data_IF_801962724210
#
_entry.id   IF_801962724210
#
_cell.length_a   1.000
_cell.length_b   1.000
_cell.length_c   1.000
_cell.angle_alpha   90.00
_cell.angle_beta   90.00
_cell.angle_gamma   90.00
#
_symmetry.space_group_name_H-M   'P 1'
#
loop_
_entity.id
_entity.type
_entity.pdbx_description
1 polymer ?
#
# COMPACT_ATOMS: atom_id res chain seq x y z
N UNK A 1 -3.09 77.52 6.52
CA UNK A 1 -4.44 77.59 7.44
C UNK A 1 -3.52 76.28 8.41
N UNK A 2 -3.47 76.55 9.78
CA UNK A 2 -3.34 75.27 10.36
C UNK A 2 -4.10 74.45 10.79
N UNK A 3 -4.73 73.48 10.14
CA UNK A 3 -5.72 72.56 10.65
C UNK A 3 -5.86 71.95 12.19
N UNK A 4 -6.09 72.76 13.41
CA UNK A 4 -6.50 72.17 14.50
C UNK A 4 -6.31 70.77 14.58
N UNK A 5 -5.55 70.56 14.95
CA UNK A 5 -5.61 68.43 15.37
C UNK A 5 -6.11 68.55 16.83
N UNK A 6 -7.57 68.39 16.87
CA UNK A 6 -8.70 67.77 17.89
C UNK A 6 -7.56 67.20 18.90
N UNK A 7 -6.95 66.15 18.48
CA UNK A 7 -6.70 65.11 19.20
C UNK A 7 -5.58 65.48 20.37
N UNK A 8 -4.61 66.64 19.74
CA UNK A 8 -3.45 67.47 20.58
C UNK A 8 -4.20 68.28 21.85
N UNK A 9 -4.93 68.70 21.21
CA UNK A 9 -6.05 69.83 22.30
C UNK A 9 -6.50 69.06 23.37
N UNK A 10 -6.97 67.92 23.07
CA UNK A 10 -7.99 67.28 24.60
C UNK A 10 -7.28 66.48 25.25
N UNK A 11 -6.17 66.14 24.38
CA UNK A 11 -4.84 65.22 25.73
C UNK A 11 -3.97 66.60 26.32
N UNK A 12 -4.01 68.05 26.42
CA UNK A 12 -3.43 69.13 27.25
C UNK A 12 -4.28 69.21 28.29
N UNK A 13 -5.60 68.98 28.22
CA UNK A 13 -6.47 69.27 29.24
C UNK A 13 -6.55 68.23 29.82
N UNK A 14 -5.78 68.14 31.07
CA UNK A 14 -5.95 67.30 32.40
C UNK A 14 -7.28 66.35 32.82
N UNK A 15 -8.11 67.63 33.04
CA UNK A 15 -9.70 67.30 33.08
C UNK A 15 -10.50 66.08 32.40
N UNK A 16 -10.04 66.35 31.30
CA UNK A 16 -10.77 65.57 30.00
C UNK A 16 -9.98 64.49 29.80
N UNK A 17 -8.73 64.38 30.06
CA UNK A 17 -8.29 62.77 29.85
C UNK A 17 -8.67 62.02 31.55
N UNK A 18 -8.66 62.90 32.24
CA UNK A 18 -9.38 61.92 33.48
C UNK A 18 -10.92 61.16 33.63
N UNK A 19 -11.75 62.70 32.78
CA UNK A 19 -13.14 62.17 32.08
C UNK A 19 -13.04 61.14 31.61
N UNK A 20 -12.32 61.19 30.25
CA UNK A 20 -12.28 60.17 29.47
C UNK A 20 -11.64 58.98 29.93
N UNK A 21 -10.84 58.53 30.72
CA UNK A 21 -10.24 57.36 31.29
C UNK A 21 -11.69 57.00 32.62
N UNK A 22 -12.07 58.06 32.74
CA UNK A 22 -13.40 57.17 33.80
C UNK A 22 -14.58 56.65 33.13
N UNK A 23 -14.59 57.66 31.82
CA UNK A 23 -15.84 56.77 30.99
C UNK A 23 -15.47 55.60 30.53
N UNK A 24 -14.00 55.57 30.26
CA UNK A 24 -13.75 54.13 29.58
C UNK A 24 -13.51 53.50 30.58
N UNK A 25 -13.27 53.86 31.91
CA UNK A 25 -13.38 52.47 33.08
C UNK A 25 -14.35 51.69 33.10
N UNK A 26 -15.94 53.09 32.74
CA UNK A 26 -16.70 52.76 33.61
C UNK A 26 -18.38 52.23 32.53
N UNK A 27 -17.80 52.29 31.22
CA UNK A 27 -18.79 52.35 30.25
C UNK A 27 -18.38 51.49 29.13
N UNK A 28 -17.10 51.06 29.11
CA UNK A 28 -16.66 49.92 28.61
C UNK A 28 -15.84 48.59 29.37
N UNK A 29 -17.35 47.82 29.91
CA UNK A 29 -16.99 46.66 30.30
C UNK A 29 -16.18 45.99 29.39
N UNK A 30 -15.14 45.03 29.87
CA UNK A 30 -14.06 44.53 29.26
C UNK A 30 -14.86 43.71 28.15
N UNK A 31 -15.28 43.94 27.41
CA UNK A 31 -15.54 43.12 26.40
C UNK A 31 -14.60 42.32 26.12
N UNK A 32 -14.12 41.56 26.48
CA UNK A 32 -13.15 40.43 26.09
C UNK A 32 -14.18 39.56 24.89
N UNK A 33 -13.74 40.05 23.92
CA UNK A 33 -14.22 40.05 22.60
C UNK A 33 -13.88 38.64 22.14
N UNK A 34 -14.93 37.62 22.46
CA UNK A 34 -14.68 36.06 22.39
C UNK A 34 -13.42 35.52 22.22
N UNK A 35 -13.35 34.62 23.11
CA UNK A 35 -11.80 33.62 22.68
C UNK A 35 -11.48 33.30 21.20
N UNK A 36 -10.71 33.69 20.75
CA UNK A 36 -10.31 33.54 19.17
C UNK A 36 -10.66 32.37 18.96
N UNK A 37 -11.18 31.93 18.48
CA UNK A 37 -11.87 30.30 18.06
C UNK A 37 -10.88 30.55 17.18
N UNK A 38 -9.64 29.74 17.44
CA UNK A 38 -8.37 29.13 17.00
C UNK A 38 -8.96 28.61 15.87
N UNK A 39 -8.86 29.38 14.18
CA UNK A 39 -9.15 28.67 13.11
C UNK A 39 -8.85 27.08 12.69
N UNK A 40 -10.16 26.60 12.71
CA UNK A 40 -10.66 25.16 12.60
C UNK A 40 -9.51 24.51 11.33
N UNK A 41 -8.66 23.94 11.82
CA UNK A 41 -7.51 23.38 11.07
C UNK A 41 -8.00 21.89 10.06
N UNK A 42 -8.53 22.65 9.14
CA UNK A 42 -9.59 21.81 8.44
C UNK A 42 -8.95 20.30 7.88
N UNK A 43 -7.41 20.94 8.03
CA UNK A 43 -6.91 19.47 6.98
C UNK A 43 -6.80 18.50 8.23
N UNK A 44 -6.27 19.09 9.50
CA UNK A 44 -6.14 17.82 10.44
C UNK A 44 -7.23 16.69 10.64
N UNK A 45 -8.15 17.46 10.84
CA UNK A 45 -10.01 17.15 10.89
C UNK A 45 -10.20 16.10 9.45
N UNK A 46 -9.94 16.53 8.25
CA UNK A 46 -9.90 16.04 6.98
C UNK A 46 -9.07 14.34 7.43
N UNK A 47 -7.65 14.98 7.65
CA UNK A 47 -6.42 13.41 7.76
C UNK A 47 -6.73 12.90 8.91
N UNK A 48 -7.60 12.81 9.74
CA UNK A 48 -7.89 12.46 11.11
C UNK A 48 -9.08 10.83 10.55
N UNK A 49 -10.05 11.85 9.55
CA UNK A 49 -11.52 10.96 8.76
C UNK A 49 -10.97 10.05 7.91
N UNK A 50 -10.02 10.80 7.15
CA UNK A 50 -9.25 9.92 6.09
C UNK A 50 -8.64 8.69 6.78
N UNK A 51 -7.88 8.81 7.79
CA UNK A 51 -7.31 7.79 8.30
C UNK A 51 -7.84 6.78 9.06
N UNK A 52 -8.77 6.64 9.38
CA UNK A 52 -10.17 6.19 10.15
C UNK A 52 -11.03 5.46 8.78
N UNK A 53 -11.28 6.06 8.13
CA UNK A 53 -12.15 5.48 6.23
C UNK A 53 -10.92 4.27 6.24
N UNK A 54 -9.92 4.61 5.95
CA UNK A 54 -8.64 3.82 5.24
C UNK A 54 -8.60 2.87 6.37
N UNK A 55 -8.52 2.86 7.76
CA UNK A 55 -8.18 1.60 8.38
C UNK A 55 -10.21 0.76 8.42
N UNK A 56 -10.66 1.32 7.87
CA UNK A 56 -12.18 1.08 8.49
C UNK A 56 -12.26 0.16 6.95
N UNK A 57 -11.90 0.52 5.82
CA UNK A 57 -11.72 -0.01 4.52
C UNK A 57 -10.84 -1.60 4.70
N UNK A 58 -9.49 -1.20 5.54
CA UNK A 58 -8.63 -2.46 5.35
C UNK A 58 -9.08 -3.50 6.40
N UNK A 59 -9.57 -3.18 7.72
CA UNK A 59 -10.38 -4.41 8.31
C UNK A 59 -11.61 -4.79 7.64
N UNK A 60 -12.72 -4.18 7.01
CA UNK A 60 -13.34 -4.82 6.09
C UNK A 60 -12.85 -5.84 4.72
N UNK A 61 -11.70 -5.16 4.48
CA UNK A 61 -11.69 -6.54 3.25
C UNK A 61 -10.77 -7.33 4.04
N UNK A 62 -9.98 -7.23 5.22
CA UNK A 62 -9.27 -8.46 5.89
C UNK A 62 -10.21 -9.15 6.57
N UNK A 63 -11.24 -8.68 6.93
CA UNK A 63 -12.49 -9.63 7.48
C UNK A 63 -13.24 -10.78 6.36
N UNK A 64 -12.64 -10.29 5.33
CA UNK A 64 -13.46 -10.45 3.89
C UNK A 64 -12.47 -11.70 3.26
N UNK A 65 -11.59 -11.83 3.84
CA UNK A 65 -10.02 -12.55 3.41
C UNK A 65 -9.78 -13.59 4.32
N UNK A 66 -10.14 -13.49 5.89
CA UNK A 66 -10.52 -14.38 6.83
C UNK A 66 -11.86 -15.14 6.49
N UNK A 67 -13.09 -14.63 6.27
CA UNK A 67 -14.25 -15.48 5.70
C UNK A 67 -13.94 -16.38 4.34
N UNK A 68 -12.99 -16.01 3.35
CA UNK A 68 -12.51 -17.02 2.52
C UNK A 68 -11.92 -17.89 3.38
N UNK A 69 -10.89 -17.37 3.53
CA UNK A 69 -9.98 -18.34 4.25
C UNK A 69 -10.77 -20.01 5.00
N UNK A 70 -11.57 -19.05 5.85
CA UNK A 70 -12.40 -19.86 6.96
C UNK A 70 -13.34 -21.00 5.79
N UNK A 71 -14.09 -20.72 4.96
CA UNK A 71 -14.91 -20.75 3.66
C UNK A 71 -13.86 -21.89 3.58
N UNK A 72 -12.88 -22.27 2.64
CA UNK A 72 -12.14 -23.00 2.50
C UNK A 72 -11.66 -23.93 3.31
N UNK A 73 -11.04 -23.88 4.60
CA UNK A 73 -10.94 -24.89 6.17
C UNK A 73 -12.29 -25.45 6.37
N UNK A 74 -13.44 -24.97 6.40
CA UNK A 74 -14.86 -25.53 6.60
C UNK A 74 -14.83 -26.35 4.80
N UNK A 75 -14.82 -25.91 3.82
CA UNK A 75 -14.78 -27.17 2.89
C UNK A 75 -13.79 -28.48 2.95
N UNK A 76 -12.77 -28.16 3.32
CA UNK A 76 -11.80 -29.60 3.68
C UNK A 76 -12.03 -30.31 4.66
N UNK A 77 -12.76 -29.97 5.54
CA UNK A 77 -13.34 -30.08 6.90
C UNK A 77 -14.78 -31.30 6.19
N UNK A 78 -15.52 -30.58 5.43
CA UNK A 78 -16.82 -31.62 4.79
C UNK A 78 -16.37 -32.73 3.98
N UNK A 79 -15.63 -31.96 2.74
CA UNK A 79 -15.20 -32.96 1.82
C UNK A 79 -14.39 -34.50 2.71
N UNK A 80 -15.04 -35.65 1.55
CA UNK A 80 -14.24 -36.85 1.94
C UNK A 80 -12.49 -36.65 1.18
N UNK A 81 -12.02 -37.25 2.09
CA UNK A 81 -10.52 -37.49 1.84
C UNK A 81 -10.93 -39.02 1.07
N UNK A 82 -9.71 -38.77 -0.33
CA UNK A 82 -8.93 -40.24 -0.35
C UNK A 82 -7.39 -39.92 -0.86
N UNK A 83 -6.74 -40.66 -0.87
CA UNK A 83 -5.41 -41.03 -0.61
C UNK A 83 -5.35 -41.25 -2.22
N UNK A 84 -4.40 -40.50 -2.94
CA UNK A 84 -3.84 -41.31 -4.38
C UNK A 84 -2.50 -41.47 -4.19
N UNK A 85 -1.90 -42.29 -4.16
CA UNK A 85 -0.06 -42.16 -3.45
C UNK A 85 0.02 -41.47 -2.45
N UNK A 86 1.15 -40.27 -2.49
CA UNK A 86 1.41 -39.64 -1.33
C UNK A 86 0.79 -38.54 -1.65
N UNK A 87 -0.19 -38.25 -1.87
CA UNK A 87 -1.14 -36.80 -2.54
C UNK A 87 -3.03 -37.07 -2.27
N UNK A 88 -2.74 -36.08 -1.38
CA UNK A 88 -4.60 -36.15 -0.36
C UNK A 88 -5.20 -35.70 -1.34
N UNK A 89 -5.97 -35.99 -1.70
CA UNK A 89 -7.36 -35.33 -2.96
C UNK A 89 -8.66 -35.66 -1.92
N UNK A 90 -9.40 -34.27 -1.88
CA UNK A 90 -10.60 -33.97 -1.56
C UNK A 90 -11.87 -34.38 -2.44
N UNK A 91 -12.68 -34.72 -2.03
CA UNK A 91 -13.66 -35.01 -3.30
C UNK A 91 -14.91 -34.15 -2.93
N UNK A 92 -14.63 -33.18 -4.00
CA UNK A 92 -15.79 -32.19 -3.90
C UNK A 92 -17.17 -33.02 -4.43
N UNK A 93 -18.39 -32.41 -3.82
CA UNK A 93 -19.55 -32.50 -3.92
C UNK A 93 -20.43 -32.43 -5.06
N UNK A 94 -20.09 -30.93 -5.49
CA UNK A 94 -20.48 -30.44 -6.56
C UNK A 94 -19.30 -30.48 -7.83
N UNK A 95 -19.94 -30.43 -9.03
CA UNK A 95 -19.09 -30.29 -10.20
C UNK A 95 -18.54 -28.95 -10.29
N UNK A 96 -18.21 -28.51 -9.33
CA UNK A 96 -17.01 -27.28 -9.28
C UNK A 96 -15.52 -27.97 -10.08
N UNK A 97 -15.08 -26.32 -10.58
CA UNK A 97 -13.59 -27.04 -11.37
C UNK A 97 -13.09 -27.08 -10.26
N UNK A 98 -11.92 -27.88 -10.73
CA UNK A 98 -10.14 -28.45 -9.66
C UNK A 98 -9.99 -27.22 -9.05
N UNK A 99 -9.39 -27.25 -7.86
CA UNK A 99 -8.18 -26.36 -7.57
C UNK A 99 -7.90 -27.19 -6.17
N UNK A 100 -6.66 -26.17 -5.97
CA UNK A 100 -5.55 -26.84 -5.05
C UNK A 100 -5.41 -25.72 -3.70
N UNK A 101 -5.38 -25.57 -2.65
CA UNK A 101 -5.09 -24.85 -1.85
C UNK A 101 -3.91 -25.69 -0.68
N UNK A 102 -2.98 -24.87 -0.59
CA UNK A 102 -1.74 -25.60 0.35
C UNK A 102 -1.37 -27.06 -0.31
N UNK A 103 -1.53 -27.68 0.50
CA UNK A 103 -1.36 -29.30 0.19
C UNK A 103 -2.71 -29.99 -0.11
N UNK A 104 -3.98 -29.25 -0.05
CA UNK A 104 -5.22 -29.64 -0.27
C UNK A 104 -5.94 -29.59 -2.04
N UNK A 105 -5.87 -30.66 -2.33
CA UNK A 105 -6.28 -31.08 -4.23
C UNK A 105 -7.52 -31.36 -3.57
N UNK A 106 -8.61 -30.58 -4.37
CA UNK A 106 -10.34 -30.41 -4.39
C UNK A 106 -10.47 -30.73 -6.12
N UNK A 107 -11.10 -32.03 -5.81
CA UNK A 107 -11.69 -32.31 -7.29
C UNK A 107 -13.02 -33.41 -7.39
N UNK A 108 -13.58 -33.18 -8.61
CA UNK A 108 -14.94 -33.88 -8.79
C UNK A 108 -14.72 -34.98 -9.31
N UNK A 109 -14.70 -36.30 -8.87
CA UNK A 109 -13.99 -37.32 -9.70
C UNK A 109 -14.87 -37.98 -11.00
N UNK A 110 -16.56 -38.06 -11.17
CA UNK A 110 -17.34 -38.12 -12.48
C UNK A 110 -17.26 -37.29 -13.55
N UNK A 111 -16.50 -36.41 -13.10
CA UNK A 111 -16.35 -35.09 -14.47
C UNK A 111 -15.51 -34.90 -15.67
N UNK A 112 -14.64 -36.38 -15.81
CA UNK A 112 -13.21 -36.25 -15.95
C UNK A 112 -13.06 -37.63 -16.66
N UNK A 113 -12.42 -37.74 -18.10
CA UNK A 113 -11.68 -38.97 -18.42
C UNK A 113 -10.53 -39.01 -17.70
N UNK A 114 -9.83 -40.43 -17.78
CA UNK A 114 -8.48 -40.72 -17.04
C UNK A 114 -7.52 -40.45 -17.32
N UNK A 115 -7.28 -39.79 -18.68
CA UNK A 115 -6.02 -38.62 -19.22
C UNK A 115 -6.67 -37.25 -18.60
N UNK A 116 -7.74 -36.47 -18.82
CA UNK A 116 -7.92 -35.22 -17.91
C UNK A 116 -7.64 -35.46 -16.48
N UNK A 117 -7.92 -36.35 -15.55
CA UNK A 117 -7.62 -36.63 -14.64
C UNK A 117 -6.36 -36.51 -14.28
N UNK A 118 -5.80 -37.24 -14.67
CA UNK A 118 -4.19 -37.36 -14.22
C UNK A 118 -3.51 -35.89 -14.97
N UNK A 119 -3.73 -35.52 -15.62
CA UNK A 119 -3.34 -33.96 -16.10
C UNK A 119 -3.97 -32.46 -15.63
N UNK A 120 -5.17 -32.81 -15.24
CA UNK A 120 -5.42 -31.87 -13.54
C UNK A 120 -5.27 -32.32 -12.58
N UNK A 121 -4.44 -33.24 -12.20
CA UNK A 121 -3.98 -33.85 -10.95
C UNK A 121 -2.30 -33.42 -10.79
N UNK A 122 -1.86 -33.20 -12.49
CA UNK A 122 -0.08 -32.37 -12.21
C UNK A 122 -0.59 -31.16 -12.08
N UNK A 123 -1.59 -31.03 -12.70
CA UNK A 123 -1.40 -29.01 -12.45
C UNK A 123 -1.72 -28.63 -10.62
N UNK A 124 -2.85 -29.58 -11.09
CA UNK A 124 -3.14 -28.81 -8.89
C UNK A 124 -1.90 -29.38 -8.00
N UNK A 125 -1.34 -30.95 -8.01
CA UNK A 125 -0.06 -31.03 -7.50
C UNK A 125 1.05 -29.97 -7.80
N UNK A 126 1.14 -29.08 -9.06
CA UNK A 126 2.04 -28.04 -8.92
C UNK A 126 2.43 -27.01 -8.01
N UNK A 127 0.88 -26.49 -8.13
CA UNK A 127 0.27 -25.69 -7.19
C UNK A 127 0.48 -25.62 -5.74
N UNK A 128 -0.04 -27.35 -5.27
CA UNK A 128 0.27 -27.55 -3.97
C UNK A 128 1.67 -27.49 -3.87
N UNK A 129 2.68 -28.42 -4.69
CA UNK A 129 4.51 -28.57 -4.13
C UNK A 129 4.79 -27.00 -4.47
N UNK A 130 4.47 -26.19 -5.12
CA UNK A 130 5.12 -25.00 -5.17
C UNK A 130 4.57 -23.57 -4.25
N UNK A 131 3.79 -24.13 -3.46
CA UNK A 131 2.97 -23.35 -2.26
C UNK A 131 2.64 -22.22 -2.83
N UNK A 132 1.90 -22.06 -4.15
CA UNK A 132 1.24 -21.29 -4.42
C UNK A 132 -0.28 -20.44 -4.41
N UNK A 133 -0.37 -21.11 -2.97
CA UNK A 133 -1.27 -20.50 -2.43
C UNK A 133 -0.53 -18.95 -1.40
N UNK A 134 0.36 -19.52 -1.15
CA UNK A 134 1.25 -18.35 -0.42
C UNK A 134 1.34 -16.84 -1.24
N UNK A 135 1.68 -16.75 -2.10
CA UNK A 135 2.11 -16.57 -3.53
C UNK A 135 0.57 -15.14 -3.47
N UNK A 136 -0.46 -16.09 -3.61
CA UNK A 136 -1.94 -15.36 -3.68
C UNK A 136 -2.44 -14.99 -2.10
N UNK A 137 -1.81 -15.51 -1.10
CA UNK A 137 -2.63 -14.65 0.26
C UNK A 137 -1.20 -13.73 0.06
N UNK A 138 0.06 -13.45 -0.20
CA UNK A 138 0.74 -11.98 0.01
C UNK A 138 -0.37 -11.10 -1.17
N UNK A 139 0.10 -11.68 -2.14
CA UNK A 139 -0.80 -10.63 -3.30
C UNK A 139 -2.00 -10.30 -2.87
N UNK A 140 -3.15 -10.62 -2.19
CA UNK A 140 -4.08 -10.19 -1.61
C UNK A 140 -4.17 -9.20 -0.18
N UNK A 141 -2.81 -9.44 0.74
CA UNK A 141 -2.22 -8.83 1.75
C UNK A 141 -2.01 -7.25 0.88
N UNK A 142 -1.35 -7.27 -0.26
CA UNK A 142 -0.84 -6.23 -0.67
C UNK A 142 -1.92 -5.74 -1.06
N UNK A 143 -3.02 -5.97 -1.85
CA UNK A 143 -4.47 -5.30 -2.16
C UNK A 143 -5.09 -4.66 -1.13
N UNK A 144 -4.60 -5.46 -0.13
CA UNK A 144 -5.80 -4.73 1.44
C UNK A 144 -4.89 -3.37 1.49
N UNK A 145 -3.54 -3.61 1.97
CA UNK A 145 -2.51 -2.77 2.55
C UNK A 145 -2.99 -1.49 1.30
N UNK A 146 -2.61 -1.76 0.18
CA UNK A 146 -2.90 -0.64 -0.75
C UNK A 146 -3.74 -0.45 -1.59
N UNK A 147 -4.98 -0.74 -1.00
CA UNK A 147 -6.63 -0.82 -1.63
C UNK A 147 -6.80 0.42 -2.45
N UNK A 148 -6.55 1.27 -2.53
CA UNK A 148 -6.72 2.70 -3.15
C UNK A 148 -5.22 2.69 -4.45
N UNK A 149 -4.05 1.79 -4.54
CA UNK A 149 -3.74 1.87 -5.89
C UNK A 149 -3.70 0.67 -6.62
N UNK A 150 -4.54 1.10 -7.80
CA UNK A 150 -4.70 0.35 -9.19
C UNK A 150 -3.66 -0.22 -9.26
N UNK A 151 -2.42 -0.42 -9.33
CA UNK A 151 -0.83 -1.09 -9.72
C UNK A 151 -1.17 -2.41 -8.66
N UNK A 152 -1.30 -2.23 -7.32
CA UNK A 152 -1.08 -3.37 -6.46
C UNK A 152 -2.18 -4.62 -7.27
N UNK A 153 -3.60 -4.46 -7.65
CA UNK A 153 -4.43 -4.81 -8.55
C UNK A 153 -3.95 -5.86 -9.77
N UNK A 154 -3.52 -5.42 -10.31
CA UNK A 154 -2.38 -5.52 -11.62
C UNK A 154 -1.85 -6.32 -11.30
N UNK A 155 -1.10 -6.28 -10.23
CA UNK A 155 0.31 -6.93 -10.01
C UNK A 155 -0.32 -8.19 -9.60
N UNK A 156 -1.50 -8.72 -8.98
CA UNK A 156 -2.24 -9.54 -8.50
C UNK A 156 -2.54 -10.58 -9.34
N UNK A 157 -3.27 -9.85 -10.60
CA UNK A 157 -3.59 -10.22 -11.23
C UNK A 157 -2.70 -11.41 -12.30
N UNK A 158 -1.09 -10.18 -12.39
CA UNK A 158 -0.27 -10.60 -13.29
C UNK A 158 0.21 -12.07 -12.61
N UNK A 159 0.39 -11.91 -11.17
CA UNK A 159 1.19 -13.39 -10.30
C UNK A 159 0.17 -14.19 -10.37
N UNK A 160 -0.89 -14.15 -10.29
CA UNK A 160 -1.80 -15.52 -10.17
C UNK A 160 -1.81 -16.02 -12.17
N UNK A 161 -1.84 -15.02 -12.89
CA UNK A 161 -1.60 -15.59 -14.65
C UNK A 161 -0.31 -16.14 -14.24
N UNK A 162 0.79 -15.76 -13.74
CA UNK A 162 2.11 -16.40 -13.77
C UNK A 162 2.47 -17.50 -13.36
N UNK A 163 1.08 -17.67 -12.19
CA UNK A 163 1.33 -19.11 -11.60
C UNK A 163 0.70 -20.32 -12.19
N UNK A 164 -0.38 -19.91 -13.11
CA UNK A 164 -1.03 -20.59 -13.49
C UNK A 164 0.43 -20.85 -15.30
N UNK A 165 0.65 -20.34 -15.94
CA UNK A 165 1.64 -20.30 -16.88
C UNK A 165 2.95 -21.71 -16.20
N UNK A 166 3.45 -21.52 -14.84
CA UNK A 166 4.08 -22.65 -14.18
C UNK A 166 3.83 -24.16 -13.89
N UNK A 167 2.45 -24.15 -13.74
CA UNK A 167 1.42 -25.27 -13.72
C UNK A 167 1.31 -26.16 -14.99
N UNK A 168 1.23 -25.19 -15.99
CA UNK A 168 0.67 -25.50 -16.93
C UNK A 168 2.30 -26.08 -17.91
N UNK A 169 3.18 -25.14 -17.68
CA UNK A 169 4.32 -26.22 -17.55
C UNK A 169 4.78 -27.53 -17.49
N UNK A 170 4.57 -27.64 -16.44
CA UNK A 170 4.95 -28.85 -15.54
C UNK A 170 3.97 -29.95 -16.51
N UNK A 171 2.90 -29.53 -16.41
CA UNK A 171 2.14 -30.40 -17.36
C UNK A 171 3.12 -31.03 -18.50
N UNK A 172 3.05 -30.10 -19.50
CA UNK A 172 4.10 -30.35 -20.68
C UNK A 172 5.40 -31.37 -20.56
N UNK A 173 5.95 -30.38 -19.51
CA UNK A 173 7.00 -30.97 -18.80
C UNK A 173 7.15 -32.41 -18.12
N UNK A 174 5.78 -33.32 -18.34
CA UNK A 174 5.43 -34.32 -17.96
C UNK A 174 5.19 -35.33 -19.29
N UNK A 175 5.17 -34.70 -20.54
CA UNK A 175 5.02 -35.67 -21.69
C UNK A 175 3.75 -35.50 -22.01
N UNK A 176 2.79 -35.11 -21.57
CA UNK A 176 1.43 -34.55 -22.09
C UNK A 176 1.67 -33.93 -23.35
N UNK A 177 0.51 -34.29 -24.23
CA UNK A 177 0.60 -33.49 -25.80
C UNK A 177 -0.06 -32.06 -25.40
N UNK A 178 0.44 -31.19 -25.95
CA UNK A 178 0.23 -29.54 -25.52
C UNK A 178 -1.03 -29.55 -26.61
N UNK A 179 -1.68 -29.91 -27.44
CA UNK A 179 -2.99 -29.74 -27.97
C UNK A 179 -4.04 -30.10 -27.17
N UNK A 180 -3.82 -31.62 -27.02
CA UNK A 180 -4.60 -32.12 -26.14
C UNK A 180 -5.22 -31.42 -24.93
N UNK A 181 -4.20 -31.59 -24.40
CA UNK A 181 -4.52 -30.74 -23.28
C UNK A 181 -4.98 -29.39 -22.82
N UNK A 182 -4.74 -28.58 -24.34
CA UNK A 182 -5.27 -26.66 -24.49
C UNK A 182 -6.65 -27.14 -24.54
N UNK A 183 -7.35 -28.48 -25.45
CA UNK A 183 -8.24 -28.99 -25.88
C UNK A 183 -9.46 -29.50 -24.39
N UNK A 184 -8.70 -30.14 -23.67
CA UNK A 184 -9.35 -30.12 -22.27
C UNK A 184 -9.13 -28.63 -21.46
N UNK A 185 -8.45 -27.77 -21.25
CA UNK A 185 -8.70 -26.96 -20.91
C UNK A 185 -9.27 -25.70 -21.22
N UNK A 186 -10.16 -25.82 -22.51
CA UNK A 186 -11.27 -25.59 -22.98
C UNK A 186 -12.43 -26.23 -22.69
N UNK A 187 -12.66 -27.33 -22.08
CA UNK A 187 -13.79 -28.15 -21.79
C UNK A 187 -13.99 -27.80 -20.54
N UNK A 188 -13.38 -27.69 -19.43
CA UNK A 188 -13.03 -27.32 -18.14
C UNK A 188 -13.64 -25.54 -18.22
N UNK A 189 -12.95 -24.96 -19.31
CA UNK A 189 -13.55 -23.86 -19.08
C UNK A 189 -14.93 -23.69 -19.56
N UNK A 190 -15.19 -24.21 -20.78
CA UNK A 190 -16.89 -24.14 -21.05
C UNK A 190 -18.04 -24.65 -19.35
N UNK A 191 -17.39 -26.13 -19.15
CA UNK A 191 -17.94 -26.32 -17.93
C UNK A 191 -18.45 -25.32 -16.80
N UNK A 192 -17.62 -24.39 -16.63
CA UNK A 192 -17.62 -23.34 -15.83
C UNK A 192 -18.24 -22.35 -16.40
N UNK A 193 -18.43 -21.76 -17.37
CA UNK A 193 -19.33 -21.14 -18.37
C UNK A 193 -21.06 -21.85 -18.00
N UNK A 194 -21.15 -22.31 -18.43
CA UNK A 194 -22.38 -22.89 -18.38
C UNK A 194 -23.41 -22.82 -17.22
N UNK A 195 -22.46 -22.83 -15.84
CA UNK A 195 -22.39 -22.85 -14.32
C UNK A 195 -23.36 -21.61 -14.12
N UNK A 196 -22.34 -20.16 -14.93
CA UNK A 196 -22.71 -18.83 -14.29
C UNK A 196 -22.92 -18.19 -15.75
N UNK A 197 -23.55 -17.26 -16.21
CA UNK A 197 -23.89 -16.07 -17.29
C UNK A 197 -22.68 -14.98 -17.32
N UNK A 198 -22.18 -14.94 -15.85
CA UNK A 198 -21.19 -13.81 -15.32
C UNK A 198 -19.55 -14.23 -16.37
N UNK A 199 -19.55 -15.29 -17.54
CA UNK A 199 -18.16 -15.87 -17.14
C UNK A 199 -17.37 -15.23 -18.69
N UNK A 200 -18.71 -14.40 -19.47
CA UNK A 200 -18.17 -14.26 -20.78
C UNK A 200 -16.86 -13.12 -20.98
N UNK A 201 -16.53 -12.43 -19.94
CA UNK A 201 -15.23 -12.32 -19.74
C UNK A 201 -14.02 -13.20 -18.99
N UNK A 202 -14.11 -14.23 -18.72
CA UNK A 202 -13.22 -15.04 -18.75
C UNK A 202 -12.10 -15.90 -19.45
N UNK A 203 -12.32 -15.75 -20.50
CA UNK A 203 -11.97 -15.98 -21.99
C UNK A 203 -10.50 -15.09 -21.70
N UNK A 204 -10.29 -14.45 -21.60
CA UNK A 204 -8.99 -14.03 -21.72
C UNK A 204 -7.55 -15.00 -20.90
N UNK A 205 -7.73 -14.97 -19.91
CA UNK A 205 -6.93 -15.23 -19.01
C UNK A 205 -6.50 -17.17 -19.53
N UNK A 206 -7.57 -17.68 -20.12
CA UNK A 206 -7.43 -18.76 -20.79
C UNK A 206 -6.46 -18.89 -22.23
N UNK A 207 -6.76 -17.42 -22.66
CA UNK A 207 -6.19 -17.39 -24.01
C UNK A 207 -4.72 -16.84 -23.62
N UNK A 208 -4.39 -15.79 -22.59
CA UNK A 208 -3.21 -15.59 -22.16
C UNK A 208 -2.51 -17.41 -21.86
N UNK A 209 -3.35 -18.32 -21.18
CA UNK A 209 -2.23 -19.37 -21.22
C UNK A 209 -1.66 -20.28 -22.25
N UNK A 210 -2.94 -20.23 -22.75
CA UNK A 210 -3.15 -21.09 -24.49
C UNK A 210 -1.64 -20.86 -25.37
N UNK A 211 -1.64 -19.03 -25.20
CA UNK A 211 -0.62 -18.39 -25.84
C UNK A 211 0.27 -18.37 -25.50
N UNK A 212 1.08 -18.95 -23.93
CA UNK A 212 2.14 -18.72 -23.45
C UNK A 212 2.92 -20.38 -23.44
N UNK A 213 2.22 -21.20 -23.41
CA UNK A 213 1.87 -22.95 -23.75
C UNK A 213 3.01 -22.87 -25.47
N UNK A 214 2.04 -22.06 -26.25
CA UNK A 214 2.74 -22.07 -27.46
C UNK A 214 4.01 -20.84 -28.01
N UNK A 215 4.40 -20.35 -27.04
CA UNK A 215 5.92 -19.64 -26.98
C UNK A 215 6.99 -20.28 -26.63
N UNK A 216 7.59 -20.26 -27.41
CA UNK A 216 9.06 -20.79 -27.00
C UNK A 216 9.89 -20.37 -26.40
N UNK A 217 10.57 -21.40 -25.18
CA UNK A 217 11.45 -20.43 -24.24
C UNK A 217 12.62 -19.67 -24.31
N UNK A 218 12.32 -18.41 -23.47
CA UNK A 218 13.20 -17.41 -23.43
C UNK A 218 14.91 -17.87 -23.66
N UNK A 219 15.60 -17.59 -24.24
CA UNK A 219 16.77 -17.86 -23.90
C UNK A 219 17.25 -17.33 -22.50
N UNK A 220 18.08 -17.34 -21.48
CA UNK A 220 18.86 -17.34 -20.56
C UNK A 220 19.12 -15.97 -20.20
N UNK A 221 19.86 -15.48 -21.80
CA UNK A 221 20.05 -14.22 -21.68
C UNK A 221 19.20 -12.94 -22.04
N UNK A 222 18.01 -13.30 -22.00
CA UNK A 222 16.38 -12.19 -21.86
C UNK A 222 16.55 -12.06 -20.43
N UNK A 223 17.11 -13.01 -19.18
CA UNK A 223 16.61 -12.58 -18.23
C UNK A 223 17.72 -11.21 -17.85
N UNK A 224 18.53 -10.80 -18.12
CA UNK A 224 19.45 -9.88 -17.87
C UNK A 224 19.10 -8.70 -18.02
N UNK A 225 18.24 -8.19 -19.31
CA UNK A 225 17.06 -7.29 -19.20
C UNK A 225 16.65 -6.91 -17.70
N UNK A 226 16.13 -7.46 -17.12
CA UNK A 226 15.70 -7.54 -15.76
C UNK A 226 16.40 -6.38 -14.45
N UNK A 227 18.08 -6.95 -14.92
CA UNK A 227 19.28 -6.07 -14.10
C UNK A 227 19.09 -4.90 -14.65
N UNK A 228 18.45 -4.14 -14.89
CA UNK A 228 18.36 -3.03 -15.55
C UNK A 228 17.12 -2.30 -14.76
N UNK A 229 17.12 -3.08 -14.08
CA UNK A 229 15.40 -2.40 -13.11
C UNK A 229 16.21 -1.91 -12.08
N UNK A 230 17.40 -2.81 -11.63
CA UNK A 230 18.37 -2.07 -10.03
C UNK A 230 18.70 -1.31 -10.29
N UNK A 231 19.33 -0.51 -11.45
CA UNK A 231 19.92 0.81 -11.42
C UNK A 231 18.82 1.79 -11.20
N UNK A 232 17.71 1.56 -12.17
CA UNK A 232 16.53 2.70 -11.79
C UNK A 232 15.93 2.65 -10.24
N UNK A 233 15.56 1.11 -9.79
CA UNK A 233 15.46 1.19 -8.27
C UNK A 233 16.15 2.19 -7.71
N UNK A 234 17.00 1.79 -7.62
CA UNK A 234 18.59 2.81 -6.92
C UNK A 234 18.19 4.63 -6.81
N UNK A 235 18.33 4.92 -8.42
CA UNK A 235 17.78 5.87 -8.35
C UNK A 235 16.80 6.61 -7.87
N UNK A 236 15.95 6.35 -7.86
CA UNK A 236 14.02 6.29 -7.53
C UNK A 236 14.09 6.40 -5.74
N UNK A 237 14.84 5.41 -5.28
CA UNK A 237 15.37 5.44 -3.62
C UNK A 237 16.61 6.75 -3.39
N UNK A 238 17.27 6.93 -4.09
CA UNK A 238 17.87 8.21 -3.95
C UNK A 238 17.14 9.71 -3.83
N UNK A 239 16.38 9.72 -5.32
CA UNK A 239 15.69 11.04 -5.53
C UNK A 239 14.53 10.92 -4.12
N UNK A 240 13.53 10.12 -3.69
CA UNK A 240 12.44 9.70 -2.83
C UNK A 240 14.05 10.12 -1.50
N UNK A 241 14.86 9.85 -1.19
CA UNK A 241 15.60 10.50 0.37
C UNK A 241 16.36 11.78 0.04
N UNK A 242 15.99 12.37 -1.33
CA UNK A 242 16.93 13.90 -1.37
C UNK A 242 16.71 14.75 -0.29
N UNK A 243 15.87 15.39 0.31
CA UNK A 243 15.35 15.83 1.26
C UNK A 243 16.01 15.70 2.42
N UNK A 244 15.87 14.11 2.97
CA UNK A 244 16.25 13.44 4.24
C UNK A 244 17.66 13.69 4.32
N UNK A 245 18.41 13.60 3.01
CA UNK A 245 20.26 13.19 2.46
C UNK A 245 20.15 14.76 2.65
N UNK A 246 19.87 15.62 2.25
CA UNK A 246 19.86 17.65 2.19
C UNK A 246 19.79 17.53 3.50
N UNK A 247 18.76 17.37 4.62
CA UNK A 247 18.86 18.01 6.00
C UNK A 247 19.84 17.15 6.46
N UNK A 248 20.57 15.55 6.16
CA UNK A 248 21.20 15.42 7.09
C UNK A 248 22.65 16.00 7.44
N UNK A 249 23.52 16.09 5.52
CA UNK A 249 24.47 16.99 5.22
C UNK A 249 24.52 18.83 5.48
N UNK A 250 23.18 19.49 5.76
CA UNK A 250 23.57 20.30 6.10
C UNK A 250 24.00 20.35 7.94
N UNK A 251 23.25 19.37 8.69
CA UNK A 251 23.40 19.31 9.82
C UNK A 251 24.78 18.64 10.06
N UNK A 252 25.45 17.74 9.29
CA UNK A 252 26.68 17.71 9.38
C UNK A 252 27.45 18.68 9.34
N UNK A 253 27.34 19.64 8.16
CA UNK A 253 28.11 21.05 7.84
C UNK A 253 28.19 22.01 8.39
N UNK A 254 27.10 22.50 9.29
CA UNK A 254 26.94 23.16 10.62
C UNK A 254 27.91 22.43 11.56
N UNK A 255 27.59 21.55 12.16
CA UNK A 255 28.68 20.72 13.26
C UNK A 255 29.69 21.12 13.16
N UNK A 256 30.64 20.40 11.48
CA UNK A 256 31.58 20.98 11.07
C UNK A 256 32.20 22.18 11.15
N UNK A 257 31.41 23.22 10.45
CA UNK A 257 31.70 24.53 11.07
C UNK A 257 32.00 25.35 12.21
N UNK A 258 31.26 24.22 13.38
CA UNK A 258 31.35 24.70 14.86
C UNK A 258 32.65 24.37 15.54
N UNK A 259 32.36 23.05 14.93
CA UNK A 259 33.95 22.56 15.25
C UNK A 259 35.05 23.25 15.14
N UNK A 260 35.18 23.57 13.78
CA UNK A 260 36.65 24.21 13.03
C UNK A 260 36.84 25.92 13.63
N UNK A 261 35.73 26.22 14.38
CA UNK A 261 35.72 27.82 14.73
C UNK A 261 34.76 28.28 16.05
N UNK A 262 35.52 27.69 17.24
CA UNK A 262 35.26 27.71 18.74
C UNK A 262 35.51 29.19 19.35
N UNK A 263 36.17 30.36 18.43
CA UNK A 263 36.20 31.30 18.86
C UNK A 263 35.84 32.69 18.52
N UNK A 264 34.60 32.46 18.07
CA UNK A 264 33.50 33.37 17.39
C UNK A 264 32.74 34.27 18.45
N UNK A 265 32.82 33.57 20.40
CA UNK A 265 31.59 34.01 21.31
C UNK A 265 32.81 34.53 22.53
N UNK A 266 33.86 35.44 22.15
CA UNK A 266 34.03 36.14 23.49
C UNK A 266 33.21 37.48 23.51
N UNK A 267 32.48 37.77 24.35
CA UNK A 267 31.37 39.13 24.51
C UNK A 267 32.61 40.01 24.80
N UNK A 268 32.64 41.44 23.73
CA UNK A 268 33.41 42.49 24.08
C UNK A 268 33.49 42.82 25.28
N UNK A 269 34.94 43.44 25.74
CA UNK A 269 35.19 44.15 27.47
C UNK A 269 34.30 44.90 27.77
N UNK A 270 33.46 44.95 28.76
CA UNK A 270 32.95 45.72 29.18
C UNK A 270 33.85 47.08 29.61
N UNK A 271 33.93 48.34 28.92
CA UNK A 271 34.51 49.57 28.61
C UNK A 271 34.22 50.27 30.21
N UNK A 272 35.19 50.12 31.44
CA UNK A 272 34.84 50.89 32.16
C UNK A 272 35.36 52.44 32.51
N UNK A 273 34.36 52.99 32.67
CA UNK A 273 33.82 54.53 33.06
C UNK A 273 35.20 54.78 33.72
N UNK A 274 36.24 55.69 33.58
CA UNK A 274 37.21 56.45 34.30
C UNK A 274 36.93 57.23 35.82
N UNK A 275 36.81 56.48 36.45
CA UNK A 275 36.60 57.27 38.34
C UNK A 275 37.10 58.71 38.16
N UNK A 276 36.49 59.59 38.12
CA UNK A 276 36.98 60.99 38.48
C UNK A 276 37.01 61.39 39.77
N UNK A 277 38.89 61.85 40.25
CA UNK A 277 39.14 61.66 41.24
C UNK A 277 38.65 62.94 41.84
N UNK A 278 38.74 63.53 43.38
CA UNK A 278 38.50 64.68 43.69
C UNK A 278 39.35 65.58 44.03
N UNK A 279 39.61 66.47 44.14
CA UNK A 279 40.99 67.53 43.96
C UNK A 279 40.06 68.56 45.38
N UNK A 280 41.68 69.31 45.68
CA UNK A 280 41.45 69.42 47.51
C UNK A 280 40.71 70.76 47.70
#
# INVERSE_FOLDING_TARGET
VPLLNIQTWITEQEPMVAMADLYASVVLPELTVGTEVAPTDWKSILSEYANIAYWGIVALLMIRLIMQLAGIIRLTCRCRKIQIGNTSIHLLPKADGPFSFFHWIFIHPSSHTEEEFNEILIHERTHARQWHSIDVIISELVCIFCWCNPFAWLMKREIRTNLEYMADARVLENGYDSKTYQYHLLGLSHQKAAATIYNSFNVLPLKKRIKMMNKKRTKEIGRTKYLMFLPLAALLMIVSNIETVARTTKKIAVEVIEAVDPQTEQPAPEVQDPQVAPQP
#
